data_IF_836658333039
#
_entry.id   IF_836658333039
#
_cell.length_a   1.000
_cell.length_b   1.000
_cell.length_c   1.000
_cell.angle_alpha   90.00
_cell.angle_beta   90.00
_cell.angle_gamma   90.00
#
_symmetry.space_group_name_H-M   'P 1'
#
loop_
_entity.id
_entity.type
_entity.pdbx_description
1 polymer ?
#
# COMPACT_ATOMS: atom_id res chain seq x y z
N UNK A 1 12.25 7.06 -11.48
CA UNK A 1 13.66 5.89 -10.59
C UNK A 1 12.52 5.14 -9.93
N UNK A 2 12.41 4.37 -9.26
CA UNK A 2 12.11 3.76 -8.07
C UNK A 2 12.99 3.33 -7.15
N UNK A 3 12.44 3.36 -5.75
CA UNK A 3 13.11 3.41 -4.61
C UNK A 3 12.79 2.30 -3.53
N UNK A 4 13.70 1.77 -2.60
CA UNK A 4 13.37 1.00 -1.73
C UNK A 4 13.74 1.33 -0.39
N UNK A 5 13.47 1.31 0.94
CA UNK A 5 13.13 1.68 2.18
C UNK A 5 13.24 0.62 3.20
N UNK A 6 13.95 0.23 3.81
CA UNK A 6 14.04 -0.90 4.67
C UNK A 6 13.57 -0.44 6.52
N UNK A 7 13.23 -1.58 7.03
CA UNK A 7 12.65 -0.93 8.42
C UNK A 7 11.85 0.09 8.83
N UNK A 8 11.11 0.27 8.31
CA UNK A 8 10.31 1.52 8.62
C UNK A 8 9.75 1.42 9.84
N UNK A 9 9.47 0.39 10.30
CA UNK A 9 8.36 0.05 11.70
C UNK A 9 9.30 -0.86 12.59
N UNK A 10 9.35 -0.76 13.68
CA UNK A 10 9.44 -2.07 14.64
C UNK A 10 8.28 -3.24 14.51
N UNK A 11 9.11 -4.46 14.70
CA UNK A 11 8.42 -5.72 14.39
C UNK A 11 6.70 -5.50 15.00
N UNK A 12 6.81 -4.99 16.70
CA UNK A 12 5.86 -4.71 17.43
C UNK A 12 4.59 -3.57 16.76
N UNK A 13 5.64 -2.91 15.96
CA UNK A 13 4.41 -1.59 15.54
C UNK A 13 3.67 -2.18 14.21
N UNK A 14 4.37 -2.98 13.73
CA UNK A 14 4.09 -3.58 12.38
C UNK A 14 2.74 -4.33 12.63
N UNK A 15 3.28 -5.26 13.66
CA UNK A 15 2.14 -6.40 14.21
C UNK A 15 0.77 -5.91 14.33
N UNK A 16 1.46 -4.99 15.46
CA UNK A 16 -0.21 -4.09 15.81
C UNK A 16 -0.63 -3.36 14.65
N UNK A 17 -0.15 -2.86 13.64
CA UNK A 17 -0.86 -2.39 12.99
C UNK A 17 -2.01 -3.36 11.48
N UNK A 18 -1.36 -4.48 11.65
CA UNK A 18 -2.12 -5.65 10.81
C UNK A 18 -3.41 -5.59 11.83
N UNK A 19 -3.16 -5.90 13.06
CA UNK A 19 -4.39 -6.31 13.83
C UNK A 19 -5.01 -5.03 14.24
N UNK A 20 -5.18 -3.86 14.15
CA UNK A 20 -5.72 -2.87 14.03
C UNK A 20 -6.58 -2.57 12.91
N UNK A 21 -6.05 -3.08 11.60
CA UNK A 21 -6.68 -2.60 10.01
C UNK A 21 -7.62 -3.52 9.68
N UNK A 22 -8.19 -5.20 10.37
CA UNK A 22 -8.35 -5.71 10.52
C UNK A 22 -10.16 -5.48 10.52
N UNK A 23 -10.29 -4.84 11.38
CA UNK A 23 -12.02 -4.29 11.59
C UNK A 23 -12.16 -3.49 10.30
N UNK A 24 -11.34 -2.94 9.62
CA UNK A 24 -11.45 -1.38 8.80
C UNK A 24 -11.21 -2.19 7.25
N UNK A 25 -11.16 -3.54 7.04
CA UNK A 25 -11.10 -4.38 5.74
C UNK A 25 -12.56 -4.58 4.97
N UNK A 26 -12.91 -4.06 4.24
CA UNK A 26 -14.10 -4.08 3.19
C UNK A 26 -14.00 -4.65 2.38
N UNK A 27 -14.80 -5.69 1.72
CA UNK A 27 -14.72 -6.19 0.10
C UNK A 27 -15.54 -4.92 -0.36
N UNK A 28 -15.08 -4.80 -1.90
CA UNK A 28 -15.08 -3.49 -2.68
C UNK A 28 -16.73 -3.50 -2.78
N UNK A 29 -17.62 -4.69 -2.50
CA UNK A 29 -19.09 -4.47 -2.41
C UNK A 29 -19.39 -3.58 -0.96
N UNK A 30 -18.94 -3.72 -0.26
CA UNK A 30 -19.33 -3.13 0.79
C UNK A 30 -18.40 -1.53 1.07
N UNK A 31 -17.21 -1.33 0.35
CA UNK A 31 -17.11 -0.05 0.14
C UNK A 31 -18.11 0.69 -1.19
N UNK A 32 -18.66 -0.03 -1.98
CA UNK A 32 -18.93 0.64 -2.37
C UNK A 32 -20.74 1.03 -2.04
N UNK A 33 -20.99 0.00 -1.54
CA UNK A 33 -22.30 0.18 -0.33
C UNK A 33 -22.66 1.46 0.65
N UNK A 34 -20.87 1.33 1.20
CA UNK A 34 -20.63 2.44 2.15
C UNK A 34 -20.65 4.20 2.01
N UNK A 35 -20.14 4.11 0.78
CA UNK A 35 -19.52 5.24 0.32
C UNK A 35 -19.50 5.59 -0.95
N UNK A 36 -20.46 4.89 -1.99
CA UNK A 36 -21.14 5.12 -3.26
C UNK A 36 -20.12 5.19 -3.94
N UNK A 37 -18.81 4.92 -3.93
CA UNK A 37 -17.57 4.67 -4.82
C UNK A 37 -17.64 3.22 -5.84
N UNK A 38 -17.80 2.80 -7.08
CA UNK A 38 -17.73 2.05 -7.28
C UNK A 38 -16.34 1.26 -7.38
N UNK A 39 -16.13 0.66 -6.57
CA UNK A 39 -14.71 -0.23 -6.56
C UNK A 39 -14.84 -1.84 -7.22
N UNK A 40 -14.02 -2.22 -8.16
CA UNK A 40 -14.19 -3.35 -8.63
C UNK A 40 -12.80 -4.31 -7.82
N UNK A 41 -12.70 -3.81 -7.09
CA UNK A 41 -11.38 -4.30 -6.52
C UNK A 41 -11.77 -5.98 -5.72
N UNK A 42 -11.23 -6.95 -5.97
CA UNK A 42 -11.89 -8.04 -5.53
C UNK A 42 -10.70 -8.69 -4.22
N UNK A 43 -9.59 -7.34 -3.83
CA UNK A 43 -9.80 -7.81 -2.10
C UNK A 43 -10.73 -7.03 -1.53
N UNK A 44 -9.67 -7.40 -0.35
CA UNK A 44 -10.63 -6.50 0.93
C UNK A 44 -9.72 -5.23 0.73
N UNK A 45 -10.02 -3.96 1.40
CA UNK A 45 -9.49 -2.67 1.47
C UNK A 45 -10.25 -1.87 2.54
N UNK A 46 -9.38 -0.92 3.41
CA UNK A 46 -9.79 0.26 3.77
C UNK A 46 -10.42 1.14 3.19
N UNK A 47 -11.33 2.21 3.74
CA UNK A 47 -11.97 3.20 2.67
C UNK A 47 -10.39 4.25 2.67
N UNK A 48 -10.51 5.12 1.59
CA UNK A 48 -9.25 6.06 1.61
C UNK A 48 -9.33 6.74 2.73
N UNK A 49 -8.15 7.70 3.01
CA UNK A 49 -8.23 8.43 4.17
C UNK A 49 -8.36 8.09 5.46
N UNK A 50 -7.34 7.00 5.72
CA UNK A 50 -7.05 6.49 7.43
C UNK A 50 -6.59 7.23 8.13
N UNK A 51 -5.70 8.21 7.82
CA UNK A 51 -5.02 8.86 8.05
C UNK A 51 -5.70 9.69 9.46
N UNK A 52 -6.77 9.77 9.48
CA UNK A 52 -7.65 10.62 10.58
C UNK A 52 -8.05 9.58 11.82
N UNK A 53 -7.67 8.07 11.84
CA UNK A 53 -8.14 6.82 13.03
C UNK A 53 -7.14 7.21 13.33
N UNK A 54 -6.62 7.67 14.65
CA UNK A 54 -5.82 7.32 15.61
C UNK A 54 -4.53 6.38 15.80
N UNK A 55 -5.28 5.30 15.55
CA UNK A 55 -4.11 3.72 15.43
C UNK A 55 -3.20 3.99 14.31
N UNK A 56 -3.83 4.46 13.08
CA UNK A 56 -2.83 4.82 11.97
C UNK A 56 -2.26 5.84 11.80
N UNK A 57 -2.17 7.03 12.44
CA UNK A 57 -1.18 8.53 12.13
C UNK A 57 0.09 8.12 12.46
N UNK A 58 0.45 7.52 13.28
CA UNK A 58 2.25 6.90 13.43
C UNK A 58 2.25 6.47 12.73
N UNK A 59 2.28 5.41 12.40
CA UNK A 59 2.69 4.53 10.99
C UNK A 59 2.79 5.44 9.87
N UNK A 60 1.54 5.93 9.75
CA UNK A 60 1.61 6.64 8.49
C UNK A 60 2.56 8.12 8.54
N UNK A 61 2.56 8.50 9.26
CA UNK A 61 4.41 9.70 9.85
C UNK A 61 5.21 9.26 9.29
N UNK A 62 5.55 7.82 9.86
CA UNK A 62 6.64 7.24 9.64
C UNK A 62 7.15 7.14 8.73
N UNK A 63 5.98 6.05 7.55
CA UNK A 63 6.44 6.15 6.19
C UNK A 63 6.49 7.72 5.45
N UNK A 64 5.24 8.42 5.76
CA UNK A 64 6.03 9.72 4.68
C UNK A 64 6.91 10.42 5.14
N UNK A 65 7.31 10.48 6.41
CA UNK A 65 8.82 10.79 6.50
C UNK A 65 9.96 10.26 5.94
N UNK A 66 9.54 8.55 5.91
CA UNK A 66 10.89 8.08 5.36
C UNK A 66 10.75 8.24 3.66
N UNK A 67 9.59 8.46 3.05
CA UNK A 67 9.01 9.36 2.08
C UNK A 67 9.97 10.45 1.13
N UNK A 68 9.76 11.45 2.42
CA UNK A 68 10.10 12.55 2.06
C UNK A 68 11.84 12.78 2.27
N UNK A 69 12.35 12.13 3.06
CA UNK A 69 13.91 11.37 3.35
C UNK A 69 14.46 11.09 1.83
N UNK A 70 13.95 10.03 1.67
CA UNK A 70 14.50 9.21 0.43
C UNK A 70 14.47 10.25 -0.67
N UNK A 71 13.65 10.88 -1.12
CA UNK A 71 12.82 11.86 -2.15
C UNK A 71 13.76 13.00 -2.24
N UNK A 72 14.07 13.77 -1.32
CA UNK A 72 14.47 15.10 -0.60
C UNK A 72 13.68 16.31 -1.11
N UNK A 73 12.59 15.93 -0.55
CA UNK A 73 11.23 16.71 -0.92
C UNK A 73 10.20 17.02 -0.01
N UNK A 74 10.05 17.83 0.40
CA UNK A 74 8.81 17.88 1.20
C UNK A 74 7.47 17.81 0.53
N UNK A 75 6.76 16.52 1.19
CA UNK A 75 5.63 15.48 0.48
C UNK A 75 4.23 15.77 1.64
N UNK A 76 3.05 16.20 0.39
CA UNK A 76 1.61 16.35 1.24
C UNK A 76 1.29 14.89 0.73
N UNK A 77 0.71 13.99 1.76
CA UNK A 77 -0.47 13.10 1.60
C UNK A 77 -1.72 13.48 1.23
N UNK A 78 -1.81 12.54 0.00
CA UNK A 78 -3.54 13.04 -0.70
C UNK A 78 -4.09 11.60 -0.33
N UNK A 79 -3.70 10.74 -0.28
CA UNK A 79 -4.63 9.10 -0.11
C UNK A 79 -3.96 8.49 0.91
N UNK A 80 -4.55 7.35 1.49
CA UNK A 80 -3.68 6.41 2.32
C UNK A 80 -4.94 5.48 2.58
N UNK A 81 -4.44 4.39 2.49
CA UNK A 81 -5.79 3.13 2.47
C UNK A 81 -4.55 1.48 2.90
N UNK A 82 -5.13 0.44 3.03
CA UNK A 82 -4.40 -0.82 3.56
C UNK A 82 -4.92 -1.61 2.71
N UNK A 83 -4.34 -2.58 2.06
CA UNK A 83 -5.07 -3.72 0.94
C UNK A 83 -4.89 -4.88 1.78
N UNK A 84 -5.16 -5.85 1.86
CA UNK A 84 -5.53 -7.50 2.20
C UNK A 84 -5.69 -8.05 0.71
N UNK A 85 -4.75 -8.53 0.01
CA UNK A 85 -5.18 -9.48 -0.89
C UNK A 85 -4.65 -10.85 -0.45
N UNK A 86 -5.20 -12.10 -1.30
CA UNK A 86 -5.19 -13.09 -1.05
C UNK A 86 -4.14 -13.72 -1.40
N UNK A 87 -3.74 -13.48 -2.68
CA UNK A 87 -2.52 -13.69 -3.49
C UNK A 87 -3.14 -14.30 -4.65
N UNK A 88 -4.29 -14.47 -5.06
CA UNK A 88 -5.44 -15.28 -5.73
C UNK A 88 -5.46 -14.27 -7.17
N UNK A 89 -5.63 -14.81 -8.62
CA UNK A 89 -5.10 -14.48 -9.96
C UNK A 89 -6.30 -12.83 -10.02
N UNK A 90 -7.23 -12.77 -9.62
CA UNK A 90 -8.72 -12.27 -9.34
C UNK A 90 -8.43 -11.04 -8.65
N UNK A 91 -7.27 -11.16 -7.98
CA UNK A 91 -7.07 -9.79 -7.01
C UNK A 91 -5.65 -9.08 -7.84
N UNK A 92 -5.34 -8.70 -9.15
CA UNK A 92 -4.53 -8.71 -9.86
C UNK A 92 -5.08 -7.57 -11.05
N UNK A 93 -4.95 -6.32 -10.02
CA UNK A 93 -5.35 -5.35 -11.72
C UNK A 93 -4.27 -4.17 -11.97
N UNK A 94 -4.12 -3.96 -13.10
CA UNK A 94 -3.19 -3.07 -13.31
C UNK A 94 -3.63 -2.03 -13.39
N UNK A 95 -3.12 -0.93 -12.61
CA UNK A 95 -3.26 0.58 -12.86
C UNK A 95 -2.49 1.19 -12.43
N UNK A 96 -2.86 2.74 -12.20
CA UNK A 96 -1.69 3.54 -11.81
C UNK A 96 -2.58 4.49 -10.69
N UNK A 97 -1.89 5.80 -10.51
CA UNK A 97 -2.51 6.68 -9.60
C UNK A 97 -2.00 8.33 -10.09
N UNK A 98 -2.37 8.29 -11.71
CA UNK A 98 -2.57 9.91 -12.04
C UNK A 98 -4.09 10.35 -11.46
N UNK A 99 -3.64 11.73 -10.75
CA UNK A 99 -2.72 12.82 -11.25
C UNK A 99 -2.18 12.81 -10.24
N UNK A 100 -1.76 11.79 -9.13
CA UNK A 100 -0.29 11.90 -8.05
C UNK A 100 0.85 12.06 -8.79
N UNK A 101 2.02 12.49 -7.47
CA UNK A 101 3.13 12.64 -8.31
C UNK A 101 3.71 11.49 -7.74
N UNK A 102 3.65 11.25 -6.84
CA UNK A 102 5.01 9.42 -5.72
C UNK A 102 2.84 8.85 -5.55
N UNK A 103 3.28 7.75 -5.60
CA UNK A 103 2.86 6.19 -5.09
C UNK A 103 3.81 5.77 -4.46
N UNK A 104 3.37 4.89 -3.19
CA UNK A 104 4.31 4.31 -1.68
C UNK A 104 3.41 2.63 -2.09
N UNK A 105 3.96 2.05 -1.73
CA UNK A 105 3.87 0.99 -0.86
C UNK A 105 4.60 -0.26 0.21
N UNK A 106 3.75 0.28 1.10
CA UNK A 106 4.43 -0.31 2.54
C UNK A 106 3.80 -1.99 2.95
N UNK A 107 4.85 -2.31 2.85
CA UNK A 107 4.54 -4.20 2.77
C UNK A 107 4.93 -4.30 4.05
N UNK A 108 3.15 -4.63 5.30
CA UNK A 108 2.98 -5.06 6.39
C UNK A 108 3.58 -6.59 6.23
N UNK A 109 2.85 -7.41 5.37
CA UNK A 109 3.17 -8.74 5.89
C UNK A 109 2.85 -9.37 4.07
N UNK A 110 4.03 -10.10 4.21
CA UNK A 110 3.96 -10.91 2.94
C UNK A 110 4.55 -12.04 2.81
N UNK A 111 4.67 -12.95 1.97
CA UNK A 111 5.02 -14.48 1.50
C UNK A 111 6.34 -14.59 1.31
N UNK A 112 7.64 -14.73 2.08
CA UNK A 112 9.18 -14.26 1.11
C UNK A 112 9.13 -14.98 0.04
N UNK A 113 9.69 -14.48 -0.61
CA UNK A 113 9.93 -14.88 -2.27
C UNK A 113 9.23 -14.96 -2.90
N UNK A 114 7.63 -15.08 -2.94
CA UNK A 114 6.24 -15.59 -3.41
C UNK A 114 5.56 -14.12 -3.74
N UNK A 115 5.49 -13.33 -3.01
CA UNK A 115 4.55 -12.37 -3.07
C UNK A 115 5.22 -10.53 -2.49
N UNK A 116 6.41 -10.76 -1.86
CA UNK A 116 6.77 -9.60 -1.37
C UNK A 116 7.68 -8.97 -2.40
N UNK A 117 6.94 -7.82 -2.77
CA UNK A 117 7.16 -6.83 -3.81
C UNK A 117 5.77 -6.85 -4.57
N UNK A 118 6.38 -5.56 -5.76
CA UNK A 118 5.19 -4.93 -6.68
C UNK A 118 5.67 -5.40 -8.76
N UNK A 119 4.45 -5.57 -8.63
CA UNK A 119 4.92 -5.83 -10.36
C UNK A 119 4.80 -4.79 -11.18
N UNK A 120 5.99 -4.41 -11.65
CA UNK A 120 5.22 -3.23 -13.19
C UNK A 120 5.73 -3.82 -14.28
N UNK A 121 5.39 -3.09 -15.32
CA UNK A 121 5.59 -3.31 -16.78
C UNK A 121 7.08 -3.91 -17.31
N UNK A 122 8.22 -2.77 -16.62
CA UNK A 122 8.85 -2.75 -16.79
C UNK A 122 10.01 -4.42 -15.72
N UNK A 123 8.90 -5.43 -15.08
CA UNK A 123 9.44 -6.54 -14.30
C UNK A 123 9.31 -5.86 -12.84
N UNK A 124 9.23 -6.99 -12.19
CA UNK A 124 9.09 -7.47 -10.72
C UNK A 124 10.23 -6.63 -9.66
N UNK A 125 9.56 -5.68 -8.68
CA UNK A 125 10.02 -4.70 -8.15
C UNK A 125 10.61 -5.94 -6.82
N UNK A 126 11.57 -6.41 -6.66
CA UNK A 126 11.20 -7.47 -5.18
C UNK A 126 11.62 -6.55 -3.92
N UNK A 127 10.11 -6.62 -3.03
CA UNK A 127 11.09 -5.72 -1.39
C UNK A 127 10.65 -6.84 -0.65
N UNK A 128 11.39 -6.90 0.93
CA UNK A 128 11.34 -7.51 1.93
C UNK A 128 9.93 -7.28 2.77
N UNK A 129 9.47 -7.72 3.48
CA UNK A 129 8.33 -7.24 4.20
C UNK A 129 8.71 -6.31 4.99
N UNK A 130 8.10 -5.44 5.55
CA UNK A 130 8.53 -4.26 6.41
C UNK A 130 9.59 -3.22 5.70
N UNK A 131 9.30 -3.18 4.67
CA UNK A 131 9.88 -2.22 3.20
C UNK A 131 9.07 -0.94 2.94
N UNK A 132 9.25 -0.26 2.01
CA UNK A 132 8.31 0.22 1.23
C UNK A 132 8.87 0.72 -0.10
N UNK A 133 8.15 0.27 -0.78
CA UNK A 133 8.88 1.10 -2.33
C UNK A 133 7.80 2.21 -2.74
N UNK A 134 8.69 3.38 -3.11
CA UNK A 134 8.44 4.58 -3.70
C UNK A 134 8.35 4.56 -5.30
N UNK A 135 7.67 5.26 -5.96
CA UNK A 135 7.95 5.09 -7.71
C UNK A 135 7.05 6.21 -8.30
N UNK A 136 7.05 6.77 -9.09
CA UNK A 136 6.51 7.58 -9.78
C UNK A 136 4.74 7.12 -10.20
N UNK A 137 3.75 8.08 -9.43
CA UNK A 137 2.21 7.39 -9.65
C UNK A 137 1.91 6.85 -11.09
N UNK A 138 2.80 7.93 -11.72
CA UNK A 138 2.07 7.01 -13.58
C UNK A 138 2.63 6.04 -13.90
N UNK A 139 3.74 5.19 -13.28
CA UNK A 139 3.77 3.87 -13.63
C UNK A 139 2.78 2.55 -13.63
N UNK A 140 2.37 2.05 -14.57
CA UNK A 140 1.73 1.07 -14.45
C UNK A 140 2.04 -0.09 -13.74
N UNK A 141 1.57 -0.80 -12.39
CA UNK A 141 1.85 -1.72 -11.36
C UNK A 141 0.23 -2.63 -11.03
N UNK A 142 1.30 -3.75 -10.36
CA UNK A 142 0.11 -4.44 -9.67
C UNK A 142 0.18 -5.46 -8.51
N UNK A 143 -0.12 -5.95 -7.56
CA UNK A 143 0.34 -6.75 -6.45
C UNK A 143 0.65 -7.97 -7.74
N UNK A 144 1.43 -8.85 -7.07
CA UNK A 144 1.96 -9.74 -7.46
C UNK A 144 1.10 -11.19 -7.34
N UNK A 145 0.69 -12.26 -7.99
CA UNK A 145 0.31 -13.30 -7.59
C UNK A 145 0.74 -14.63 -6.91
N UNK A 146 0.26 -15.16 -5.75
CA UNK A 146 1.05 -16.10 -5.31
C UNK A 146 -0.12 -17.74 -5.26
N UNK A 147 0.70 -18.71 -5.87
CA UNK A 147 -0.17 -19.97 -5.61
C UNK A 147 -0.41 -19.97 -4.04
N UNK A 148 0.21 -19.85 -3.40
CA UNK A 148 -0.73 -20.61 -2.13
C UNK A 148 -2.25 -19.00 -0.77
N UNK A 149 -2.14 -19.79 -0.49
CA UNK A 149 -3.87 -18.55 0.06
C UNK A 149 -2.95 -18.10 1.35
N UNK A 150 -2.61 -17.01 1.22
CA UNK A 150 -1.94 -16.00 1.78
C UNK A 150 -2.39 -14.74 2.28
N UNK A 151 -2.58 -14.41 3.23
CA UNK A 151 -2.96 -12.56 3.58
C UNK A 151 -1.88 -11.97 3.41
N UNK A 152 -1.62 -11.42 2.58
CA UNK A 152 -0.77 -10.07 2.15
C UNK A 152 -1.62 -8.80 2.81
N UNK A 153 -1.14 -8.19 3.57
CA UNK A 153 -1.13 -6.84 4.10
C UNK A 153 -0.09 -5.80 3.72
N UNK A 154 -0.69 -4.85 2.54
CA UNK A 154 -0.22 -3.48 1.86
C UNK A 154 -0.66 -2.45 2.87
N UNK A 155 0.16 -1.06 3.03
CA UNK A 155 -0.50 0.13 2.90
C UNK A 155 -0.04 0.57 1.79
N UNK A 156 -0.71 1.92 0.75
CA UNK A 156 -0.64 2.09 -0.27
C UNK A 156 -0.71 3.85 -0.07
N UNK A 157 -0.04 4.73 0.04
CA UNK A 157 -0.19 6.16 0.14
C UNK A 157 0.14 6.92 -1.80
N UNK A 158 -0.77 7.90 -1.65
CA UNK A 158 -0.27 8.37 -3.10
C UNK A 158 0.13 10.21 -2.24
N UNK A 159 1.34 10.81 -3.08
CA UNK A 159 1.78 11.68 -2.28
C UNK A 159 1.70 12.84 -3.81
N UNK A 160 1.86 14.43 -3.07
CA UNK A 160 2.23 15.36 -3.64
C UNK A 160 3.16 16.24 -3.03
N UNK A 161 4.08 17.19 -4.06
CA UNK A 161 5.06 18.13 -3.57
C UNK A 161 4.62 18.95 -3.06
N UNK A 162 5.06 19.80 -1.58
CA UNK A 162 5.01 21.05 -1.61
C UNK A 162 4.84 21.73 -2.35
N UNK A 163 4.02 22.51 -3.06
CA UNK A 163 4.58 24.05 -4.10
C UNK A 163 5.53 24.68 -2.91
#
# INVERSE_FOLDING_TARGET
MKHIVKNILTNKERKKLIKDCEPYLLSGKELSKKYGIDITFPAKQTQEQIYNIPCFTDPINKILLASANTLRQSLVLKRVWINCTSGKKEDVLWHNHIPMEWSCVYYMKTLPFVDSGTLFKDGFMRAPQNSLIIFPANLDHCPPTSPFRFKRYSMALDLVRTS
#
